data_IF_070657113859
#
_entry.id   IF_070657113859
#
_cell.length_a   1.000
_cell.length_b   1.000
_cell.length_c   1.000
_cell.angle_alpha   90.00
_cell.angle_beta   90.00
_cell.angle_gamma   90.00
#
_symmetry.space_group_name_H-M   'P 1'
#
loop_
_entity.id
_entity.type
_entity.pdbx_description
1 polymer ?
#
# COMPACT_ATOMS: atom_id res chain seq x y z
N UNK A 1 42.40 20.90 11.21
CA UNK A 1 41.32 19.87 9.89
C UNK A 1 41.05 18.32 10.97
N UNK A 2 39.91 18.37 10.52
CA UNK A 2 38.97 17.50 11.16
C UNK A 2 38.53 17.78 12.21
N UNK A 3 37.36 18.14 12.70
CA UNK A 3 36.11 17.88 13.49
C UNK A 3 34.79 18.47 12.61
N UNK A 4 34.39 17.73 11.68
CA UNK A 4 32.50 17.77 11.47
C UNK A 4 31.96 16.45 11.15
N UNK A 5 31.58 16.21 12.45
CA UNK A 5 30.84 14.73 12.81
C UNK A 5 29.63 15.24 13.83
N UNK A 6 28.42 14.32 12.98
CA UNK A 6 27.37 14.82 14.27
C UNK A 6 26.28 16.35 13.42
N UNK A 7 25.94 16.35 12.29
CA UNK A 7 24.36 17.22 11.68
C UNK A 7 23.46 16.14 11.08
N UNK A 8 23.05 15.16 12.03
CA UNK A 8 21.78 14.24 10.96
C UNK A 8 21.03 13.71 12.44
N UNK A 9 20.58 14.40 13.99
CA UNK A 9 19.90 13.97 14.61
C UNK A 9 19.38 15.06 15.35
N UNK A 10 18.62 15.63 14.36
CA UNK A 10 17.60 16.82 14.94
C UNK A 10 16.25 15.62 14.18
N UNK A 11 15.82 15.69 14.73
CA UNK A 11 14.28 14.89 15.59
C UNK A 11 13.87 16.44 15.52
N UNK A 12 12.64 16.61 14.81
CA UNK A 12 12.03 17.50 14.55
C UNK A 12 11.31 18.38 16.02
N UNK A 13 10.99 19.59 16.39
CA UNK A 13 10.35 19.73 17.81
C UNK A 13 9.16 18.59 18.07
N UNK A 14 8.77 18.21 18.92
CA UNK A 14 7.86 17.33 19.57
C UNK A 14 7.14 18.84 19.87
N UNK A 15 5.49 18.66 19.26
CA UNK A 15 4.63 19.67 19.01
C UNK A 15 3.56 19.71 20.29
N UNK A 16 4.50 19.37 21.70
CA UNK A 16 3.80 19.83 23.14
C UNK A 16 4.63 20.77 23.61
N UNK A 17 5.98 21.28 22.99
CA UNK A 17 6.33 22.65 23.22
C UNK A 17 6.25 24.24 22.63
N UNK A 18 5.14 24.87 23.14
CA UNK A 18 4.80 26.07 22.87
C UNK A 18 4.49 26.48 22.16
N UNK A 19 3.30 27.67 22.33
CA UNK A 19 2.76 27.88 21.43
C UNK A 19 3.14 28.84 20.07
N UNK A 20 2.16 28.95 19.34
CA UNK A 20 2.79 30.02 18.11
C UNK A 20 3.02 31.32 18.33
N UNK A 21 3.89 32.05 18.12
CA UNK A 21 4.37 33.51 18.79
C UNK A 21 2.92 34.09 17.79
N UNK A 22 2.16 34.54 18.44
CA UNK A 22 1.19 35.53 17.75
C UNK A 22 -0.20 35.08 17.92
N UNK A 23 -0.78 34.16 18.79
CA UNK A 23 -2.24 33.83 19.27
C UNK A 23 -2.70 34.83 20.50
N UNK A 24 -3.71 35.35 20.27
CA UNK A 24 -4.32 35.84 21.52
C UNK A 24 -4.43 35.15 22.59
N UNK A 25 -4.60 35.42 23.62
CA UNK A 25 -3.89 35.16 25.00
C UNK A 25 -5.55 34.11 25.36
N UNK A 26 -6.59 34.56 25.15
CA UNK A 26 -7.74 33.67 24.99
C UNK A 26 -8.05 32.60 24.35
N UNK A 27 -7.27 32.26 23.35
CA UNK A 27 -7.12 30.61 22.94
C UNK A 27 -6.02 29.77 23.62
N UNK A 28 -5.23 30.44 24.39
CA UNK A 28 -4.43 29.11 25.13
C UNK A 28 -4.50 29.13 25.95
N UNK A 29 -5.14 30.37 26.37
CA UNK A 29 -5.73 29.90 28.18
C UNK A 29 -7.51 29.24 28.22
N UNK A 30 -7.92 28.82 27.33
CA UNK A 30 -9.44 28.67 27.45
C UNK A 30 -8.93 27.22 27.97
N UNK A 31 -10.19 27.17 29.12
CA UNK A 31 -10.30 25.52 29.98
C UNK A 31 -10.47 24.78 29.30
N UNK A 32 -9.86 23.67 29.22
CA UNK A 32 -10.57 22.21 28.39
C UNK A 32 -11.87 21.83 28.33
N UNK A 33 -12.73 22.08 28.00
CA UNK A 33 -14.41 21.55 28.31
C UNK A 33 -14.65 20.80 29.66
N UNK A 34 -14.95 20.69 30.47
CA UNK A 34 -15.27 20.12 31.48
C UNK A 34 -16.12 19.20 31.14
N UNK A 35 -15.43 17.78 30.76
CA UNK A 35 -16.39 16.79 30.72
C UNK A 35 -17.12 16.33 29.65
N UNK A 36 -16.76 16.85 28.24
CA UNK A 36 -16.94 15.90 27.02
C UNK A 36 -15.51 15.18 26.40
N UNK A 37 -15.48 13.80 26.97
CA UNK A 37 -15.27 12.35 26.04
C UNK A 37 -16.24 13.09 25.07
N UNK A 38 -16.48 13.64 23.91
CA UNK A 38 -17.90 13.31 22.98
C UNK A 38 -17.88 11.92 22.32
N UNK A 39 -17.50 10.53 23.35
CA UNK A 39 -18.33 9.66 22.51
C UNK A 39 -19.64 9.91 22.04
N UNK A 40 -19.66 10.94 21.03
CA UNK A 40 -21.20 11.20 20.24
C UNK A 40 -21.58 9.66 20.01
N UNK A 41 -22.68 9.72 21.02
CA UNK A 41 -23.74 7.93 20.82
C UNK A 41 -23.25 7.41 19.47
N UNK A 42 -22.18 6.80 18.69
CA UNK A 42 -21.96 6.43 17.37
C UNK A 42 -23.69 5.78 17.15
N UNK A 43 -24.09 6.31 15.95
CA UNK A 43 -25.52 5.61 15.34
C UNK A 43 -25.05 3.95 15.00
N UNK A 44 -26.29 3.81 15.42
CA UNK A 44 -26.73 2.15 15.52
C UNK A 44 -26.30 1.25 14.42
N UNK A 45 -26.02 1.86 12.56
CA UNK A 45 -25.12 1.48 11.78
C UNK A 45 -24.27 1.73 12.00
N UNK A 46 -23.42 2.27 12.36
CA UNK A 46 -21.88 2.44 12.38
C UNK A 46 -21.28 1.69 13.69
N UNK A 47 -22.61 1.29 14.91
CA UNK A 47 -22.33 0.40 15.78
C UNK A 47 -21.67 -1.04 15.60
N UNK A 48 -23.19 -1.62 14.16
CA UNK A 48 -22.66 -2.85 13.91
C UNK A 48 -21.63 -2.87 13.22
N UNK A 49 -21.44 -2.06 12.63
CA UNK A 49 -20.23 -2.17 11.35
C UNK A 49 -18.65 -2.07 12.35
N UNK A 50 -18.44 -1.72 13.36
CA UNK A 50 -17.09 -1.89 13.93
C UNK A 50 -17.07 -2.98 14.18
N UNK A 51 -18.09 -3.23 15.69
CA UNK A 51 -18.57 -4.78 16.19
C UNK A 51 -17.81 -5.91 15.01
N UNK A 52 -18.23 -6.01 13.64
CA UNK A 52 -18.41 -6.93 12.91
C UNK A 52 -16.84 -7.41 12.35
N UNK A 53 -16.09 -5.78 11.91
CA UNK A 53 -15.24 -5.86 11.45
C UNK A 53 -14.19 -6.09 13.12
N UNK A 54 -14.33 -5.71 13.64
CA UNK A 54 -13.52 -6.44 14.88
C UNK A 54 -13.57 -8.02 15.10
N UNK A 55 -14.59 -8.29 14.97
CA UNK A 55 -14.94 -9.39 14.82
C UNK A 55 -14.40 -10.33 14.01
N UNK A 56 -13.83 -9.74 12.41
CA UNK A 56 -13.17 -9.83 11.44
C UNK A 56 -11.86 -10.57 11.69
N UNK A 57 -10.96 -10.25 12.88
CA UNK A 57 -9.93 -10.09 13.49
C UNK A 57 -9.61 -11.35 13.89
N UNK A 58 -10.84 -11.68 14.78
CA UNK A 58 -10.84 -13.09 15.24
C UNK A 58 -11.71 -14.07 15.39
N UNK A 59 -12.25 -13.99 14.34
CA UNK A 59 -13.33 -14.85 14.00
C UNK A 59 -14.02 -14.32 12.69
N UNK A 60 -13.19 -14.60 11.15
CA UNK A 60 -13.94 -13.77 10.39
C UNK A 60 -15.09 -14.61 9.74
N UNK A 61 -14.80 -16.32 9.81
CA UNK A 61 -16.01 -17.09 9.64
C UNK A 61 -17.36 -16.99 10.18
N UNK A 62 -16.99 -16.05 11.22
CA UNK A 62 -18.71 -16.12 12.13
C UNK A 62 -19.15 -14.71 11.42
N UNK A 63 -17.64 -13.59 11.53
CA UNK A 63 -18.18 -12.11 10.65
C UNK A 63 -18.62 -12.67 9.41
N UNK A 64 -18.16 -13.27 8.90
CA UNK A 64 -18.88 -13.66 7.00
C UNK A 64 -20.30 -13.58 7.17
N UNK A 65 -20.21 -14.72 7.97
CA UNK A 65 -22.12 -15.47 8.58
C UNK A 65 -22.97 -14.41 8.71
N UNK A 66 -22.69 -13.80 10.00
CA UNK A 66 -23.32 -12.62 9.96
C UNK A 66 -23.84 -11.45 9.29
N UNK A 67 -22.64 -11.11 8.37
CA UNK A 67 -22.80 -9.99 7.60
C UNK A 67 -23.64 -10.38 6.25
N UNK A 68 -23.50 -12.11 6.20
CA UNK A 68 -24.55 -12.48 4.89
C UNK A 68 -26.04 -12.44 5.43
N UNK A 69 -26.13 -12.78 6.69
CA UNK A 69 -27.48 -13.06 7.48
C UNK A 69 -28.41 -11.38 7.28
N UNK A 70 -27.32 -10.62 7.74
CA UNK A 70 -27.85 -8.98 7.96
C UNK A 70 -28.02 -8.14 6.30
N UNK A 71 -27.11 -8.78 5.25
CA UNK A 71 -27.37 -8.62 4.10
C UNK A 71 -28.44 -9.00 3.27
N UNK A 72 -29.05 -9.69 3.77
CA UNK A 72 -30.55 -10.60 3.46
C UNK A 72 -31.57 -9.83 3.71
N UNK A 73 -31.62 -8.59 4.79
CA UNK A 73 -32.21 -8.42 5.88
C UNK A 73 -32.62 -6.92 5.80
N UNK A 74 -31.61 -5.98 5.24
CA UNK A 74 -31.13 -4.66 5.04
C UNK A 74 -31.36 -4.57 3.37
N UNK A 75 -31.26 -3.21 3.43
CA UNK A 75 -31.36 -2.57 1.80
C UNK A 75 -30.62 -1.32 2.20
N UNK A 76 -30.14 -0.49 1.01
CA UNK A 76 -29.72 0.78 1.19
C UNK A 76 -28.47 0.77 2.32
N UNK A 77 -28.12 2.06 2.55
CA UNK A 77 -26.97 2.37 3.76
C UNK A 77 -26.86 0.97 4.30
N UNK A 78 -28.06 0.19 4.90
CA UNK A 78 -27.77 -0.77 5.97
C UNK A 78 -27.20 -2.03 5.14
N UNK A 79 -27.40 -2.15 4.20
CA UNK A 79 -27.07 -3.11 2.85
C UNK A 79 -25.38 -3.14 2.35
N UNK A 80 -25.05 -1.77 2.46
CA UNK A 80 -23.68 -0.80 2.55
C UNK A 80 -22.75 -1.39 3.50
N UNK A 81 -23.19 -1.38 4.62
CA UNK A 81 -22.07 -1.63 5.94
C UNK A 81 -21.99 -2.79 5.52
N UNK A 82 -23.34 -4.08 5.70
CA UNK A 82 -23.53 -5.76 5.83
C UNK A 82 -22.30 -6.29 4.84
N UNK A 83 -22.43 -5.63 3.23
CA UNK A 83 -21.70 -6.23 2.19
C UNK A 83 -20.02 -5.40 2.48
N UNK A 84 -19.89 -4.06 2.94
CA UNK A 84 -18.36 -3.55 3.68
C UNK A 84 -18.11 -4.97 4.54
N UNK A 85 -18.73 -5.64 5.52
CA UNK A 85 -18.23 -6.27 6.68
C UNK A 85 -17.76 -7.71 5.47
N UNK A 86 -19.01 -8.09 4.86
CA UNK A 86 -18.88 -9.33 4.58
C UNK A 86 -17.68 -9.58 3.39
N UNK A 87 -17.37 -8.25 2.41
CA UNK A 87 -16.00 -8.24 1.89
C UNK A 87 -14.89 -8.42 2.70
N UNK A 88 -14.52 -7.61 3.54
CA UNK A 88 -13.41 -7.83 4.68
C UNK A 88 -13.74 -8.90 5.16
N UNK A 89 -14.53 -9.71 5.82
CA UNK A 89 -14.12 -10.53 6.02
C UNK A 89 -13.95 -12.45 5.50
N UNK A 90 -14.73 -11.82 3.69
CA UNK A 90 -14.17 -12.62 3.00
C UNK A 90 -12.92 -12.52 2.20
N UNK A 91 -12.52 -11.46 2.45
CA UNK A 91 -10.63 -11.40 2.27
C UNK A 91 -9.98 -12.47 3.13
N UNK A 92 -10.19 -12.00 4.23
CA UNK A 92 -9.39 -12.55 5.24
C UNK A 92 -9.61 -13.91 5.17
N UNK A 93 -10.41 -14.63 4.92
CA UNK A 93 -10.95 -16.31 4.34
C UNK A 93 -10.52 -16.78 3.39
N UNK A 94 -9.64 -15.82 2.36
CA UNK A 94 -9.12 -15.99 0.74
C UNK A 94 -10.17 -16.04 0.12
N UNK A 95 -11.33 -16.12 0.05
CA UNK A 95 -12.95 -16.48 -0.35
C UNK A 95 -13.16 -15.14 -1.27
N UNK A 96 -11.79 -14.33 -2.78
CA UNK A 96 -11.65 -13.90 -3.42
C UNK A 96 -13.34 -13.21 -4.14
N UNK A 97 -13.55 -14.47 -4.64
CA UNK A 97 -15.06 -13.93 -5.70
C UNK A 97 -16.24 -13.52 -4.57
N UNK A 98 -16.54 -13.98 -3.23
CA UNK A 98 -17.23 -13.65 -2.14
C UNK A 98 -16.94 -12.06 -1.95
N UNK A 99 -15.61 -12.05 -1.87
CA UNK A 99 -14.90 -10.30 -1.64
C UNK A 99 -15.20 -9.68 -2.52
N UNK A 100 -15.03 -10.23 -3.80
CA UNK A 100 -15.41 -8.77 -4.83
C UNK A 100 -16.93 -8.39 -5.24
N UNK A 101 -17.24 -9.76 -4.52
CA UNK A 101 -18.79 -9.41 -5.35
C UNK A 101 -19.58 -8.74 -4.15
N UNK A 102 -19.23 -8.87 -2.90
CA UNK A 102 -19.55 -7.95 -2.03
C UNK A 102 -19.25 -6.56 -1.59
N UNK A 103 -18.01 -6.12 -2.39
CA UNK A 103 -17.83 -4.79 -2.11
C UNK A 103 -18.17 -4.32 -3.67
N UNK A 104 -18.84 -5.11 -4.84
CA UNK A 104 -19.26 -4.14 -5.74
C UNK A 104 -20.84 -4.11 -5.24
N UNK A 105 -21.40 -4.83 -4.81
CA UNK A 105 -22.73 -4.41 -4.05
C UNK A 105 -22.38 -3.46 -3.29
N UNK A 106 -21.65 -3.17 -1.94
CA UNK A 106 -21.20 -2.38 -1.67
C UNK A 106 -21.16 -0.89 -2.68
N UNK A 107 -20.18 -0.99 -3.37
CA UNK A 107 -20.43 0.38 -4.22
C UNK A 107 -21.49 0.63 -5.07
N UNK A 108 -22.14 -0.51 -5.62
CA UNK A 108 -23.24 -0.09 -6.47
C UNK A 108 -24.93 0.22 -5.82
N UNK A 109 -24.44 0.25 -4.48
CA UNK A 109 -25.84 0.46 -3.26
C UNK A 109 -25.16 1.95 -2.47
N UNK A 110 -23.62 2.64 -2.57
CA UNK A 110 -23.87 3.52 -2.45
C UNK A 110 -24.67 4.28 -3.72
N UNK A 111 -25.12 5.84 -2.69
CA UNK A 111 -25.69 6.74 -3.60
C UNK A 111 -24.59 7.36 -4.59
N UNK A 112 -25.00 7.63 -5.49
CA UNK A 112 -24.24 8.37 -6.85
C UNK A 112 -23.08 9.44 -6.71
N UNK A 113 -23.85 9.99 -5.84
CA UNK A 113 -23.18 11.36 -5.16
C UNK A 113 -22.12 11.21 -3.81
N UNK A 114 -22.44 9.99 -3.13
CA UNK A 114 -20.97 9.59 -2.21
C UNK A 114 -20.00 8.78 -3.55
N UNK A 115 -19.54 9.82 -4.11
CA UNK A 115 -18.44 9.14 -5.10
C UNK A 115 -17.22 8.79 -5.00
N UNK A 116 -16.70 9.49 -3.47
CA UNK A 116 -15.81 9.25 -2.51
C UNK A 116 -15.54 7.20 -1.96
N UNK A 117 -16.80 7.12 -1.53
CA UNK A 117 -17.66 5.67 -1.08
C UNK A 117 -17.03 5.24 -1.87
N UNK A 118 -18.11 5.10 -3.25
CA UNK A 118 -17.55 4.32 -4.30
C UNK A 118 -16.74 3.71 -4.85
N UNK A 119 -15.64 5.16 -5.26
CA UNK A 119 -14.15 4.38 -5.59
C UNK A 119 -14.00 3.63 -4.61
N UNK A 120 -13.76 3.96 -3.14
CA UNK A 120 -13.54 2.72 -2.36
C UNK A 120 -13.63 1.58 -1.78
N UNK A 121 -15.02 1.02 -2.21
CA UNK A 121 -15.59 0.15 -2.54
C UNK A 121 -15.21 -0.60 -4.10
N UNK A 122 -15.23 0.13 -5.40
CA UNK A 122 -14.75 -0.14 -6.40
C UNK A 122 -13.48 -0.39 -6.36
N UNK A 123 -12.02 -0.20 -6.01
CA UNK A 123 -10.85 -0.50 -5.93
C UNK A 123 -10.85 -1.91 -5.02
N UNK A 124 -11.25 -1.55 -3.35
CA UNK A 124 -11.84 -3.07 -2.67
C UNK A 124 -12.31 -4.32 -3.81
N UNK A 125 -12.86 -4.15 -4.87
CA UNK A 125 -13.79 -5.01 -5.56
C UNK A 125 -12.71 -5.33 -6.69
N UNK A 126 -11.91 -4.76 -7.21
CA UNK A 126 -11.29 -4.55 -8.30
C UNK A 126 -9.70 -5.59 -7.71
N UNK A 127 -9.38 -4.97 -6.19
CA UNK A 127 -8.29 -5.80 -6.01
C UNK A 127 -8.98 -7.49 -5.11
N UNK A 128 -9.57 -7.46 -5.21
CA UNK A 128 -9.67 -9.22 -5.08
C UNK A 128 -10.48 -9.74 -6.75
N UNK A 129 -10.82 -9.15 -6.79
CA UNK A 129 -10.64 -9.47 -8.72
C UNK A 129 -9.12 -10.17 -8.94
N UNK A 130 -8.47 -9.06 -8.84
CA UNK A 130 -7.20 -9.40 -8.65
C UNK A 130 -6.27 -10.96 -8.28
N UNK A 131 -6.82 -10.63 -7.18
CA UNK A 131 -5.95 -11.47 -5.85
C UNK A 131 -6.91 -12.87 -6.24
N UNK A 132 -7.88 -13.07 -6.79
CA UNK A 132 -9.03 -14.13 -7.58
C UNK A 132 -7.70 -14.84 -8.96
N UNK A 133 -7.02 -13.98 -9.11
CA UNK A 133 -6.57 -14.05 -10.62
C UNK A 133 -6.98 -13.71 -11.96
N UNK A 134 -8.11 -12.64 -11.63
CA UNK A 134 -8.97 -12.46 -12.89
C UNK A 134 -8.58 -10.95 -13.07
N UNK A 135 -7.62 -10.74 -13.86
CA UNK A 135 -7.29 -9.35 -13.80
C UNK A 135 -8.27 -8.77 -15.06
N UNK A 136 -8.79 -9.64 -15.62
CA UNK A 136 -9.93 -8.62 -17.10
C UNK A 136 -10.88 -8.30 -15.85
N UNK A 137 -11.56 -8.69 -14.73
CA UNK A 137 -12.29 -7.38 -14.20
C UNK A 137 -11.94 -6.83 -13.56
N UNK A 138 -10.88 -7.69 -12.70
CA UNK A 138 -9.84 -6.00 -11.85
C UNK A 138 -9.80 -4.93 -12.85
N UNK A 139 -9.33 -4.81 -14.06
CA UNK A 139 -8.73 -3.80 -14.65
C UNK A 139 -10.42 -3.12 -15.03
N UNK A 140 -11.73 -3.44 -15.36
CA UNK A 140 -12.89 -2.61 -15.34
C UNK A 140 -13.38 -2.41 -13.91
N UNK A 141 -13.17 -3.03 -12.97
CA UNK A 141 -13.34 -1.99 -11.53
C UNK A 141 -12.45 -1.15 -11.41
N UNK A 142 -11.19 -1.55 -11.32
CA UNK A 142 -10.40 -0.32 -11.02
C UNK A 142 -10.70 1.04 -11.66
N UNK A 143 -10.49 0.72 -12.98
CA UNK A 143 -11.15 1.98 -14.23
C UNK A 143 -12.55 2.43 -13.54
N UNK A 144 -13.33 2.10 -13.27
CA UNK A 144 -14.51 2.64 -12.40
C UNK A 144 -14.23 3.27 -10.94
N UNK A 145 -13.33 2.53 -10.43
CA UNK A 145 -12.84 3.30 -8.97
C UNK A 145 -12.38 4.30 -9.46
N UNK A 146 -11.11 4.53 -10.24
CA UNK A 146 -10.34 5.77 -11.07
C UNK A 146 -11.42 6.87 -11.21
N UNK A 147 -12.49 6.81 -12.16
CA UNK A 147 -14.03 7.76 -12.38
C UNK A 147 -14.80 8.08 -11.50
N UNK A 148 -14.74 7.32 -10.34
CA UNK A 148 -15.60 7.78 -9.18
C UNK A 148 -14.32 8.60 -8.17
N UNK A 149 -13.33 7.87 -8.19
CA UNK A 149 -12.05 8.97 -7.29
C UNK A 149 -11.89 10.41 -8.27
N UNK A 150 -11.97 10.68 -9.28
CA UNK A 150 -12.23 11.75 -10.29
C UNK A 150 -13.56 12.62 -10.26
N UNK A 151 -14.44 12.17 -9.61
CA UNK A 151 -15.71 12.24 -9.68
C UNK A 151 -16.13 13.11 -7.92
N UNK A 152 -15.08 12.29 -7.05
CA UNK A 152 -14.82 12.88 -5.69
C UNK A 152 -13.88 13.98 -5.51
N UNK A 153 -12.83 14.24 -6.50
CA UNK A 153 -12.23 15.08 -6.61
C UNK A 153 -10.58 14.51 -5.73
N UNK A 154 -10.58 13.85 -6.04
CA UNK A 154 -9.41 12.77 -4.55
C UNK A 154 -8.29 12.09 -5.17
N UNK A 155 -7.49 12.73 -5.49
CA UNK A 155 -6.22 12.36 -6.26
C UNK A 155 -5.89 11.10 -5.32
N UNK A 156 -5.53 11.01 -4.11
CA UNK A 156 -5.32 10.41 -3.30
C UNK A 156 -6.03 8.77 -3.83
N UNK A 157 -7.38 8.73 -4.24
CA UNK A 157 -8.09 7.91 -4.09
C UNK A 157 -7.78 7.36 -5.75
N UNK A 158 -7.34 8.35 -6.77
CA UNK A 158 -7.24 8.48 -8.18
C UNK A 158 -5.61 7.58 -8.13
N UNK A 159 -4.81 8.32 -7.35
CA UNK A 159 -3.71 7.50 -7.31
C UNK A 159 -3.46 5.88 -6.77
N UNK A 160 -4.51 5.58 -6.58
CA UNK A 160 -4.45 3.79 -5.55
C UNK A 160 -5.17 3.51 -6.35
N UNK A 161 -5.84 3.82 -7.55
CA UNK A 161 -6.90 2.53 -8.28
C UNK A 161 -6.11 3.02 -9.46
N UNK A 162 -5.53 3.57 -9.99
CA UNK A 162 -4.52 3.63 -10.82
C UNK A 162 -3.27 2.99 -10.86
N UNK A 163 -2.94 3.06 -9.69
CA UNK A 163 -1.36 1.85 -8.91
C UNK A 163 -1.90 0.40 -9.79
N UNK A 164 -3.04 0.04 -8.40
CA UNK A 164 -3.77 -1.67 -9.00
C UNK A 164 -4.28 -1.66 -10.21
N UNK A 165 -4.59 -0.63 -11.11
CA UNK A 165 -4.94 -0.89 -12.38
C UNK A 165 -3.34 -1.21 -13.52
N UNK A 166 -2.24 -0.47 -12.80
CA UNK A 166 -1.20 -0.57 -13.44
C UNK A 166 -0.74 -2.29 -13.06
N UNK A 167 -1.09 -2.43 -11.88
CA UNK A 167 -0.64 -4.00 -11.79
C UNK A 167 -1.70 -5.15 -12.39
N UNK A 168 -3.04 -4.49 -12.43
CA UNK A 168 -4.10 -5.59 -13.57
C UNK A 168 -3.43 -5.52 -14.83
N UNK A 169 -2.86 -4.71 -15.59
CA UNK A 169 -2.52 -4.77 -16.79
C UNK A 169 -0.82 -5.26 -16.76
N UNK A 170 -0.11 -5.24 -16.04
CA UNK A 170 0.83 -6.51 -15.54
C UNK A 170 0.75 -7.51 -15.79
N UNK A 171 -0.47 -8.38 -15.15
CA UNK A 171 -1.22 -9.21 -15.34
C UNK A 171 -1.48 -9.91 -16.43
N UNK A 172 -1.93 -8.79 -17.16
CA UNK A 172 -2.86 -8.82 -18.29
C UNK A 172 -1.71 -8.81 -19.59
N UNK A 173 -0.24 -8.74 -19.62
CA UNK A 173 1.05 -9.03 -20.43
C UNK A 173 0.89 -7.59 -21.27
N UNK A 174 0.20 -6.40 -20.56
CA UNK A 174 0.34 -4.93 -21.30
C UNK A 174 0.60 -3.94 -20.90
N UNK A 175 2.42 -3.82 -20.93
CA UNK A 175 3.29 -3.34 -20.18
C UNK A 175 3.24 -1.88 -20.53
N UNK A 176 2.79 -1.39 -21.29
CA UNK A 176 2.78 0.17 -22.24
C UNK A 176 1.84 0.81 -21.44
N UNK A 177 0.11 -0.18 -20.82
CA UNK A 177 -0.74 0.82 -20.59
C UNK A 177 -0.52 0.71 -19.04
N UNK A 178 0.08 -0.52 -18.70
CA UNK A 178 0.28 -0.56 -16.94
C UNK A 178 1.50 0.92 -16.95
N UNK A 179 2.09 1.06 -17.76
CA UNK A 179 3.22 1.98 -17.31
C UNK A 179 2.59 3.23 -17.61
N UNK A 180 1.75 3.53 -17.84
CA UNK A 180 0.80 4.78 -18.12
C UNK A 180 -0.06 5.21 -16.79
N UNK A 181 -0.52 3.99 -16.45
CA UNK A 181 -1.08 3.73 -15.44
C UNK A 181 -0.52 3.99 -14.10
N UNK A 182 0.94 3.70 -13.89
CA UNK A 182 2.01 3.68 -13.21
C UNK A 182 2.19 4.82 -12.85
N UNK A 183 2.83 5.64 -14.27
CA UNK A 183 2.80 6.99 -14.44
C UNK A 183 1.49 7.91 -13.92
N UNK A 184 0.77 8.13 -13.74
CA UNK A 184 -0.72 8.42 -13.79
C UNK A 184 -0.83 8.21 -11.90
N UNK A 185 -0.40 7.26 -11.17
CA UNK A 185 -0.13 7.02 -9.81
C UNK A 185 0.80 7.55 -9.17
N UNK A 186 2.09 7.92 -10.01
CA UNK A 186 3.34 9.07 -9.28
C UNK A 186 3.23 9.96 -9.70
N UNK A 187 2.41 10.78 -10.46
CA UNK A 187 2.04 11.92 -11.12
C UNK A 187 0.96 12.23 -9.50
N UNK A 188 0.25 12.03 -9.17
CA UNK A 188 -1.07 12.01 -8.64
C UNK A 188 -0.38 11.68 -7.22
N UNK A 189 0.58 11.13 -6.75
CA UNK A 189 0.60 10.50 -5.57
C UNK A 189 2.56 10.90 -5.52
N UNK A 190 2.97 11.79 -6.02
CA UNK A 190 4.46 11.80 -5.49
C UNK A 190 4.92 11.41 -4.80
N UNK A 191 4.42 10.76 -3.55
CA UNK A 191 5.07 10.60 -2.21
C UNK A 191 4.99 9.23 -2.03
N UNK A 192 4.79 8.68 -3.19
CA UNK A 192 4.13 7.03 -2.59
C UNK A 192 5.20 6.38 -3.27
N UNK A 193 6.06 5.97 -2.12
CA UNK A 193 7.26 4.82 -3.04
C UNK A 193 6.89 3.37 -2.95
N UNK A 194 5.81 2.81 -3.26
CA UNK A 194 5.32 1.61 -4.35
C UNK A 194 5.07 2.04 -5.22
N UNK A 195 4.24 3.55 -5.39
CA UNK A 195 4.19 3.49 -6.71
C UNK A 195 5.39 3.87 -7.80
N UNK A 196 6.06 4.51 -7.50
CA UNK A 196 7.76 4.69 -7.83
C UNK A 196 8.96 2.95 -7.62
N UNK A 197 8.22 2.36 -6.81
CA UNK A 197 8.83 0.66 -7.09
C UNK A 197 8.29 -0.02 -7.86
N UNK A 198 6.89 0.19 -7.93
CA UNK A 198 6.28 -0.75 -9.02
C UNK A 198 6.57 -0.30 -10.27
N UNK A 199 6.65 1.12 -10.69
CA UNK A 199 6.97 1.88 -12.02
C UNK A 199 8.43 1.07 -12.73
N UNK A 200 9.53 1.61 -11.98
CA UNK A 200 10.64 1.12 -12.01
C UNK A 200 11.15 -0.15 -12.02
N UNK A 201 10.36 -0.97 -11.63
CA UNK A 201 9.93 -3.00 -11.73
C UNK A 201 9.77 -3.28 -13.10
N UNK A 202 9.11 -1.90 -13.53
CA UNK A 202 8.16 -2.54 -15.09
C UNK A 202 8.76 -1.59 -15.85
N UNK A 203 9.36 -0.82 -15.63
CA UNK A 203 10.52 -0.37 -16.66
C UNK A 203 11.90 -1.31 -16.56
N UNK A 204 12.33 -1.89 -15.90
CA UNK A 204 13.69 -2.53 -16.08
C UNK A 204 12.74 -4.13 -16.73
N UNK A 205 11.86 -4.33 -16.56
CA UNK A 205 10.82 -5.81 -17.68
C UNK A 205 11.29 -5.59 -18.47
N UNK A 206 10.95 -3.98 -18.88
CA UNK A 206 10.78 -3.05 -20.40
C UNK A 206 11.98 -3.08 -21.22
N UNK A 207 13.18 -3.65 -20.43
CA UNK A 207 14.87 -3.19 -20.89
C UNK A 207 14.67 -1.52 -20.41
N UNK A 208 14.17 -0.87 -20.08
CA UNK A 208 14.12 0.84 -19.91
C UNK A 208 14.96 0.81 -18.50
N UNK A 209 16.22 0.35 -18.54
CA UNK A 209 17.37 0.36 -17.40
C UNK A 209 17.36 1.80 -16.88
N UNK A 210 17.39 3.34 -17.83
CA UNK A 210 17.96 4.20 -17.40
C UNK A 210 16.65 4.93 -17.15
N UNK A 211 15.37 4.90 -17.23
CA UNK A 211 14.05 5.60 -16.88
C UNK A 211 13.78 4.45 -15.36
N UNK A 212 14.24 3.53 -15.15
CA UNK A 212 14.14 2.13 -14.03
C UNK A 212 14.90 2.78 -13.13
N UNK A 213 16.18 3.13 -13.12
CA UNK A 213 16.93 3.72 -12.33
C UNK A 213 16.16 4.79 -11.90
N UNK A 214 16.07 5.96 -12.52
CA UNK A 214 15.39 7.16 -12.23
C UNK A 214 14.10 6.91 -11.15
N UNK A 215 13.35 5.99 -11.65
CA UNK A 215 12.37 5.58 -10.37
C UNK A 215 12.68 5.00 -9.08
N UNK A 216 13.52 3.94 -9.17
CA UNK A 216 14.12 3.30 -7.86
C UNK A 216 14.97 4.48 -7.32
N UNK A 217 15.69 5.36 -7.47
CA UNK A 217 15.98 6.39 -6.80
C UNK A 217 15.29 7.22 -5.77
N UNK A 218 13.77 7.39 -6.54
CA UNK A 218 12.58 8.20 -6.31
C UNK A 218 12.21 7.42 -4.78
N UNK A 219 11.83 6.05 -5.35
CA UNK A 219 11.50 4.86 -4.34
C UNK A 219 12.52 4.73 -2.98
N UNK A 220 14.00 4.55 -3.45
CA UNK A 220 15.12 4.83 -2.15
C UNK A 220 14.64 6.00 -1.29
N UNK A 221 14.84 7.44 -2.07
CA UNK A 221 14.96 8.42 -0.85
C UNK A 221 13.06 8.74 -0.40
N UNK A 222 12.02 8.12 -0.82
CA UNK A 222 10.58 7.35 -0.22
C UNK A 222 10.75 6.81 1.00
N UNK A 223 11.47 5.48 0.78
CA UNK A 223 11.37 4.30 1.49
C UNK A 223 12.67 3.76 1.89
N UNK A 224 13.42 4.16 2.38
CA UNK A 224 14.87 3.85 2.27
C UNK A 224 15.16 2.56 3.19
N UNK A 225 14.39 2.24 4.12
CA UNK A 225 14.46 0.76 4.95
C UNK A 225 13.33 0.06 4.11
N UNK A 226 12.45 -0.02 3.23
CA UNK A 226 11.57 -0.94 2.09
C UNK A 226 12.97 -1.76 1.62
N UNK A 227 12.64 -3.08 2.30
CA UNK A 227 13.36 -4.58 1.90
C UNK A 227 13.00 -4.74 0.12
N UNK A 228 11.70 -4.53 -0.37
CA UNK A 228 11.62 -4.55 -1.50
C UNK A 228 12.36 -3.88 -2.36
N UNK A 229 12.00 -2.20 -2.11
CA UNK A 229 12.77 -1.15 -2.80
C UNK A 229 14.73 -1.50 -2.71
N UNK A 230 15.31 -1.82 -1.75
CA UNK A 230 16.45 -2.35 -1.52
C UNK A 230 17.05 -3.53 -2.43
N UNK A 231 16.11 -4.77 -2.55
CA UNK A 231 16.01 -5.26 -3.78
C UNK A 231 16.41 -5.16 -5.20
N UNK A 232 15.11 -4.24 -5.20
CA UNK A 232 14.99 -3.90 -6.77
C UNK A 232 16.08 -2.77 -7.19
N UNK A 233 16.44 -2.30 -6.61
CA UNK A 233 17.79 -1.31 -6.62
C UNK A 233 18.94 -2.16 -6.73
N UNK A 234 19.27 -2.51 -6.25
CA UNK A 234 20.08 -3.56 -6.56
C UNK A 234 20.14 -4.75 -7.95
N UNK A 235 18.81 -5.22 -8.30
CA UNK A 235 18.75 -5.45 -9.38
C UNK A 235 19.06 -4.67 -10.65
N UNK A 236 18.82 -3.63 -10.50
CA UNK A 236 18.73 -2.76 -11.55
C UNK A 236 20.30 -2.39 -11.46
N UNK A 237 21.01 -1.90 -10.41
CA UNK A 237 22.31 -1.76 -10.94
C UNK A 237 23.15 -2.83 -11.11
N UNK A 238 22.66 -3.93 -10.83
CA UNK A 238 23.46 -5.28 -11.72
C UNK A 238 22.97 -4.94 -13.04
N UNK A 239 22.20 -5.00 -13.55
CA UNK A 239 21.75 -5.25 -14.87
C UNK A 239 22.10 -3.56 -15.87
N UNK A 240 22.78 -2.93 -14.87
CA UNK A 240 23.17 -1.70 -15.31
C UNK A 240 24.66 -1.42 -15.44
N UNK A 241 25.43 -2.90 -15.08
CA UNK A 241 26.85 -2.91 -14.54
C UNK A 241 27.78 -2.57 -13.84
N UNK A 242 26.51 -1.66 -12.22
CA UNK A 242 26.57 -1.15 -11.32
C UNK A 242 27.25 -2.28 -9.80
N UNK A 243 27.70 -3.08 -10.34
CA UNK A 243 28.19 -4.39 -9.19
C UNK A 243 28.28 -4.23 -7.98
N UNK A 244 29.19 -2.92 -7.74
CA UNK A 244 29.40 -2.19 -6.38
C UNK A 244 28.31 -1.80 -5.55
N UNK A 245 27.56 -0.65 -6.89
CA UNK A 245 26.31 -0.11 -6.15
C UNK A 245 25.18 -1.21 -5.80
N UNK A 246 25.13 -2.98 -6.66
CA UNK A 246 24.08 -3.44 -6.20
C UNK A 246 24.33 -4.41 -5.04
N UNK A 247 25.66 -4.77 -4.76
CA UNK A 247 26.27 -5.27 -3.44
C UNK A 247 25.99 -4.20 -2.08
N UNK A 248 26.56 -3.16 -2.45
CA UNK A 248 26.07 -2.21 -1.15
C UNK A 248 24.06 -2.33 -0.71
N UNK A 249 23.15 -1.97 -1.93
CA UNK A 249 22.05 -1.98 -1.99
C UNK A 249 21.77 -3.50 -1.16
N UNK A 250 22.21 -4.35 -1.50
CA UNK A 250 21.34 -5.80 -0.83
C UNK A 250 22.03 -5.96 0.34
N UNK A 251 23.92 -5.66 0.79
CA UNK A 251 24.16 -5.73 2.12
C UNK A 251 23.22 -5.24 2.88
N UNK A 252 22.33 -3.77 2.55
CA UNK A 252 21.80 -2.46 3.19
C UNK A 252 20.74 -3.18 3.53
N UNK A 253 20.05 -4.17 2.82
CA UNK A 253 18.88 -4.78 2.98
C UNK A 253 18.77 -6.18 4.02
N UNK A 254 20.17 -6.72 4.02
CA UNK A 254 20.35 -7.94 4.89
C UNK A 254 20.77 -7.27 6.56
N UNK A 255 21.07 -6.05 6.32
CA UNK A 255 21.53 -5.34 7.62
C UNK A 255 20.13 -4.66 8.23
N UNK A 256 19.41 -4.12 7.80
CA UNK A 256 18.33 -3.53 7.81
C UNK A 256 17.25 -4.16 8.47
N UNK A 257 16.90 -5.69 7.50
CA UNK A 257 16.16 -6.25 7.59
C UNK A 257 16.27 -8.05 7.85
N UNK A 258 17.07 -8.12 8.92
CA UNK A 258 17.83 -9.60 8.44
C UNK A 258 16.86 -10.58 8.60
N UNK A 259 15.86 -10.36 8.80
CA UNK A 259 14.23 -11.92 8.72
C UNK A 259 13.26 -11.51 8.06
N UNK A 260 13.61 -11.10 6.74
CA UNK A 260 12.86 -10.62 5.83
C UNK A 260 12.93 -11.59 4.84
N UNK A 261 11.89 -11.87 3.89
CA UNK A 261 12.21 -12.72 2.61
C UNK A 261 13.09 -11.96 1.54
N UNK A 262 12.93 -10.55 1.65
CA UNK A 262 14.07 -9.92 0.93
C UNK A 262 15.05 -9.76 1.43
N UNK A 263 15.41 -9.95 2.60
CA UNK A 263 17.18 -10.12 2.92
C UNK A 263 17.53 -11.60 2.51
N UNK A 264 16.79 -12.54 2.80
CA UNK A 264 16.99 -13.86 1.98
C UNK A 264 17.75 -13.75 0.70
N UNK A 265 16.33 -12.93 -0.31
CA UNK A 265 16.75 -12.98 -1.79
C UNK A 265 17.74 -12.29 -1.68
N UNK A 266 17.98 -10.86 -1.12
CA UNK A 266 19.17 -10.21 -1.22
C UNK A 266 20.34 -10.91 -0.66
N UNK A 267 20.93 -12.13 0.06
CA UNK A 267 21.63 -12.83 0.75
C UNK A 267 21.84 -13.60 -1.06
N UNK A 268 20.67 -14.41 -1.40
CA UNK A 268 21.25 -15.61 -2.34
C UNK A 268 21.75 -14.55 -4.17
N UNK A 269 21.82 -13.49 -3.68
CA UNK A 269 22.01 -12.85 -4.65
C UNK A 269 23.57 -12.15 -4.22
N UNK A 270 24.03 -11.60 -3.52
CA UNK A 270 25.26 -11.43 -2.82
C UNK A 270 26.40 -12.57 -3.48
N UNK A 271 25.81 -13.62 -2.88
CA UNK A 271 26.48 -14.59 -2.67
C UNK A 271 26.91 -15.69 -4.20
N UNK A 272 25.72 -15.38 -5.65
CA UNK A 272 26.06 -15.48 -6.72
C UNK A 272 27.30 -14.47 -7.24
N UNK A 273 27.15 -13.51 -6.64
CA UNK A 273 28.27 -12.24 -7.14
C UNK A 273 29.75 -12.83 -6.22
N UNK A 274 29.55 -13.35 -5.19
CA UNK A 274 30.80 -13.84 -4.73
C UNK A 274 32.27 -14.12 -5.10
N UNK A 275 33.36 -14.22 -5.20
CA UNK A 275 34.33 -14.56 -6.01
C UNK A 275 34.81 -15.86 -5.85
N UNK A 276 34.43 -16.76 -6.83
CA UNK A 276 35.01 -18.53 -6.59
C UNK A 276 35.28 -18.86 -5.08
N UNK A 277 36.49 -18.34 -4.34
CA UNK A 277 37.08 -18.72 -3.34
C UNK A 277 36.55 -18.17 -2.46
N UNK A 278 35.35 -17.64 -1.73
CA UNK A 278 35.15 -17.33 -0.56
C UNK A 278 33.35 -18.46 -0.43
N UNK A 279 32.86 -18.65 -1.01
CA UNK A 279 31.90 -19.58 -0.78
C UNK A 279 32.41 -21.76 -0.29
N UNK A 280 33.97 -21.40 -0.70
CA UNK A 280 34.36 -22.42 -0.25
C UNK A 280 34.75 -22.69 1.30
N UNK A 281 35.01 -21.47 2.23
CA UNK A 281 35.46 -21.19 3.49
C UNK A 281 34.74 -21.22 4.51
N UNK A 282 33.10 -21.75 4.13
CA UNK A 282 31.92 -21.74 5.00
C UNK A 282 31.17 -23.89 4.92
N UNK A 283 32.26 -24.17 4.29
CA UNK A 283 31.55 -26.00 4.43
C UNK A 283 33.00 -26.54 4.96
N UNK A 284 33.68 -26.16 5.73
CA UNK A 284 34.26 -27.27 6.89
C UNK A 284 33.43 -27.34 7.85
N UNK A 285 33.14 -28.78 8.18
CA UNK A 285 32.25 -29.53 9.09
C UNK A 285 33.35 -29.19 10.75
N UNK A 286 32.66 -28.91 11.42
CA UNK A 286 32.96 -29.14 13.04
C UNK A 286 34.12 -30.32 13.32
N UNK A 287 34.88 -31.01 13.81
CA UNK A 287 35.85 -31.68 14.26
C UNK A 287 35.04 -32.76 15.37
#
# INVERSE_FOLDING_TARGET
MSLLLALLLQVGPNPQAGGIAGEPDELVTRPPRPGETIEAPLDPVSEWLRNCLEQVASDPARAHAQAQIRRSETSGEKRVIANHCLGVAATELGLWDDARAAFLAARDETPADEARTRARFGAMAGNAALAAGDAVNALTLLAAAESDARAAASASLEALAALDRGRALVALDRPEEALAALRSATGLAPESGEAWLLEATLLRRMDRLGEAQQAIERAVELAPTDGEVGLEAGVIAVLSGREEAARASWQSVVETQPDSLAAETARGYLAQLAPAGENAAREEPPE
#
